data_IF_922957762984
#
_entry.id   IF_922957762984
#
_cell.length_a   1.000
_cell.length_b   1.000
_cell.length_c   1.000
_cell.angle_alpha   90.00
_cell.angle_beta   90.00
_cell.angle_gamma   90.00
#
_symmetry.space_group_name_H-M   'P 1'
#
loop_
_entity.id
_entity.type
_entity.pdbx_description
1 polymer ?
#
# COMPACT_ATOMS: atom_id res chain seq x y z
N UNK A 1 3.88 -10.03 -5.58
CA UNK A 1 2.67 -8.65 -5.00
C UNK A 1 3.55 -8.60 -3.97
N UNK A 2 3.61 -8.86 -3.03
CA UNK A 2 4.28 -8.44 -1.62
C UNK A 2 5.16 -7.52 -1.76
N UNK A 3 6.59 -7.51 -2.95
CA UNK A 3 7.27 -6.33 -2.94
C UNK A 3 6.82 -5.28 -3.64
N UNK A 4 5.53 -5.38 -4.34
CA UNK A 4 4.82 -4.73 -5.16
C UNK A 4 4.01 -3.52 -3.87
N UNK A 5 3.04 -4.48 -2.76
CA UNK A 5 2.82 -3.35 -1.65
C UNK A 5 3.42 -2.79 -0.81
N UNK A 6 4.69 -3.37 -0.98
CA UNK A 6 6.15 -2.70 0.06
C UNK A 6 6.83 -1.27 -0.83
N UNK A 7 6.79 -1.58 -2.19
CA UNK A 7 7.12 -0.43 -2.96
C UNK A 7 6.37 0.84 -3.24
N UNK A 8 4.85 0.29 -3.73
CA UNK A 8 4.00 1.63 -3.16
C UNK A 8 3.69 1.83 -1.65
N UNK A 9 3.70 1.42 -0.66
CA UNK A 9 3.90 1.49 0.48
C UNK A 9 4.96 2.82 0.80
N UNK A 10 5.95 2.77 0.74
CA UNK A 10 7.28 3.28 0.77
C UNK A 10 7.33 4.94 -0.28
N UNK A 11 6.56 4.56 -1.43
CA UNK A 11 6.55 6.20 -2.16
C UNK A 11 5.17 6.46 -1.38
N UNK A 12 4.63 6.09 -1.16
CA UNK A 12 2.75 6.71 -0.42
C UNK A 12 3.95 7.35 1.17
N UNK A 13 5.03 6.76 1.77
CA UNK A 13 5.49 7.25 3.02
C UNK A 13 6.51 8.79 2.41
N UNK A 14 7.14 8.67 1.65
CA UNK A 14 7.61 9.94 0.59
C UNK A 14 6.58 11.35 0.75
N UNK A 15 5.29 10.37 -0.63
CA UNK A 15 4.65 11.35 -0.56
C UNK A 15 3.59 12.19 0.72
N UNK A 16 3.97 11.32 1.77
CA UNK A 16 3.08 12.18 4.02
C UNK A 16 3.52 13.68 3.61
N UNK A 17 5.19 13.81 2.89
CA UNK A 17 5.35 15.58 2.98
C UNK A 17 4.65 15.85 2.67
N UNK A 18 4.38 15.37 1.29
CA UNK A 18 2.96 16.56 1.21
C UNK A 18 1.58 17.15 1.80
N UNK A 19 1.41 16.27 3.05
CA UNK A 19 0.57 16.72 4.00
C UNK A 19 0.85 17.44 5.09
N UNK A 20 2.45 17.68 5.08
CA UNK A 20 3.03 18.66 6.10
C UNK A 20 2.24 19.86 6.35
N UNK A 21 1.68 20.28 7.70
CA UNK A 21 1.44 21.42 7.72
C UNK A 21 2.50 22.68 7.73
N UNK A 22 3.93 22.56 7.52
CA UNK A 22 5.30 23.17 7.41
C UNK A 22 5.32 23.08 6.08
N UNK A 23 4.68 22.83 4.97
CA UNK A 23 5.28 22.77 3.46
C UNK A 23 5.04 24.54 3.17
N UNK A 24 5.92 24.30 2.07
CA UNK A 24 6.13 25.77 2.05
C UNK A 24 4.71 26.64 0.90
N UNK A 25 4.32 27.46 0.48
CA UNK A 25 3.26 27.92 -0.14
C UNK A 25 3.61 27.63 -1.80
N UNK A 26 4.56 27.61 -2.22
CA UNK A 26 5.36 27.11 -3.64
C UNK A 26 4.82 25.52 -3.78
N UNK A 27 4.81 24.42 -2.42
CA UNK A 27 4.40 22.99 -2.41
C UNK A 27 2.86 22.95 -2.42
N UNK A 28 2.37 23.99 -1.60
CA UNK A 28 0.49 24.12 -1.73
C UNK A 28 0.12 24.40 -3.17
N UNK A 29 0.50 25.33 -3.76
CA UNK A 29 0.07 25.81 -5.16
C UNK A 29 0.37 24.35 -5.95
N UNK A 30 1.78 23.76 -6.15
CA UNK A 30 1.58 22.45 -6.53
C UNK A 30 1.10 21.38 -6.45
N UNK A 31 0.63 21.35 -5.22
CA UNK A 31 -0.48 19.84 -4.80
C UNK A 31 -0.72 19.12 -5.91
N UNK A 32 -1.59 19.59 -6.64
CA UNK A 32 -2.63 19.06 -7.61
C UNK A 32 -1.46 18.06 -8.64
N UNK A 33 -0.47 19.40 -9.40
CA UNK A 33 0.65 18.34 -9.96
C UNK A 33 1.70 17.31 -9.18
N UNK A 34 1.86 17.53 -7.78
CA UNK A 34 2.97 16.37 -6.96
C UNK A 34 2.21 15.45 -7.08
N UNK A 35 0.75 15.16 -6.81
CA UNK A 35 0.39 13.82 -6.63
C UNK A 35 -0.05 13.26 -7.84
N UNK A 36 -0.59 14.01 -8.95
CA UNK A 36 -0.39 13.31 -10.08
C UNK A 36 1.36 12.85 -10.55
N UNK A 37 2.59 13.20 -10.19
CA UNK A 37 3.76 12.66 -10.29
C UNK A 37 4.01 11.37 -9.22
N UNK A 38 3.27 11.15 -8.40
CA UNK A 38 3.08 10.07 -7.28
C UNK A 38 2.02 8.97 -8.44
N UNK A 39 0.93 9.29 -8.89
CA UNK A 39 0.25 8.39 -9.55
C UNK A 39 0.88 8.31 -11.22
N UNK A 40 2.18 8.77 -11.71
CA UNK A 40 2.80 8.25 -12.85
C UNK A 40 4.07 7.79 -12.68
N UNK A 41 4.76 8.05 -11.09
CA UNK A 41 5.36 7.36 -10.41
C UNK A 41 4.64 5.53 -10.95
N UNK A 42 4.11 5.35 -9.87
CA UNK A 42 3.62 4.22 -9.68
C UNK A 42 2.19 3.54 -11.30
N UNK A 43 2.60 4.27 -12.53
CA UNK A 43 1.54 4.30 -13.44
C UNK A 43 0.52 3.99 -13.36
N UNK A 44 -0.82 4.52 -12.56
CA UNK A 44 -1.81 4.69 -11.96
C UNK A 44 -2.45 5.66 -12.61
N UNK A 45 -1.62 6.67 -13.04
CA UNK A 45 -2.28 8.16 -13.54
C UNK A 45 -3.90 8.19 -14.31
N UNK A 46 -3.71 7.02 -15.51
CA UNK A 46 -4.95 6.78 -16.19
C UNK A 46 -6.49 6.23 -15.80
N UNK A 47 -5.77 4.78 -14.77
CA UNK A 47 -6.82 4.54 -14.18
C UNK A 47 -7.69 5.13 -13.14
N UNK A 48 -6.49 6.43 -12.59
CA UNK A 48 -7.10 7.06 -11.40
C UNK A 48 -8.49 8.44 -12.18
N UNK A 49 -7.83 8.69 -13.31
CA UNK A 49 -8.36 9.55 -13.87
C UNK A 49 -9.72 8.85 -14.94
N UNK A 50 -9.49 7.58 -14.67
CA UNK A 50 -10.58 7.07 -15.60
C UNK A 50 -12.22 6.71 -14.39
N UNK A 51 -11.57 6.35 -13.41
CA UNK A 51 -12.64 6.53 -12.32
C UNK A 51 -12.83 7.15 -11.49
N UNK A 52 -11.96 8.76 -10.98
CA UNK A 52 -12.25 9.55 -10.23
C UNK A 52 -13.52 10.65 -11.17
N UNK A 53 -13.38 10.75 -12.05
CA UNK A 53 -14.04 12.01 -13.06
C UNK A 53 -13.58 13.39 -12.24
N UNK A 54 -12.59 13.19 -11.36
CA UNK A 54 -12.71 14.36 -10.85
C UNK A 54 -11.06 15.18 -10.23
N UNK A 55 -11.36 16.63 -10.00
CA UNK A 55 -9.64 17.02 -9.75
C UNK A 55 -9.05 16.03 -8.73
N UNK A 56 -7.60 16.23 -9.22
CA UNK A 56 -6.58 15.19 -8.56
C UNK A 56 -6.62 15.80 -6.88
N UNK A 57 -7.01 15.06 -6.16
CA UNK A 57 -6.84 15.27 -4.37
C UNK A 57 -5.88 14.43 -3.89
N UNK A 58 -5.42 14.60 -2.75
CA UNK A 58 -4.04 13.87 -2.24
C UNK A 58 -5.25 12.89 -1.35
N UNK A 59 -6.36 13.09 -0.66
CA UNK A 59 -6.87 11.84 -0.43
C UNK A 59 -7.53 10.97 -0.81
N UNK A 60 -7.95 11.41 -2.32
CA UNK A 60 -8.69 10.42 -3.10
C UNK A 60 -7.54 9.85 -3.87
N UNK A 61 -6.37 10.18 -4.08
CA UNK A 61 -5.07 9.60 -4.52
C UNK A 61 -4.47 8.46 -3.47
N UNK A 62 -4.57 8.73 -2.04
CA UNK A 62 -3.64 8.36 -0.73
C UNK A 62 -5.22 6.53 -1.02
N UNK A 63 -6.42 6.82 -0.53
CA UNK A 63 -7.46 5.99 -1.03
C UNK A 63 -6.86 4.90 -2.00
N UNK A 64 -7.06 5.55 -3.41
CA UNK A 64 -6.81 4.85 -4.27
C UNK A 64 -5.76 4.06 -4.62
N UNK A 65 -4.80 4.79 -4.17
CA UNK A 65 -3.44 3.83 -4.06
C UNK A 65 -3.56 2.71 -2.84
N UNK A 66 -4.08 2.52 -2.03
CA UNK A 66 -3.90 1.42 -0.67
C UNK A 66 -5.33 0.94 -1.08
N UNK A 67 -6.14 1.28 -1.63
CA UNK A 67 -7.43 -0.20 -1.25
C UNK A 67 -8.06 -0.21 -2.53
N UNK A 68 -7.84 0.56 -3.31
CA UNK A 68 -8.84 0.10 -5.04
C UNK A 68 -8.38 -1.04 -5.59
N UNK A 69 -9.03 -2.26 -5.19
CA UNK A 69 -8.61 -3.78 -6.18
C UNK A 69 -8.41 -3.69 -7.61
N UNK A 70 -8.77 -3.03 -8.08
CA UNK A 70 -8.80 -2.79 -9.90
C UNK A 70 -7.61 -2.12 -10.26
N UNK A 71 -6.37 -1.57 -9.12
CA UNK A 71 -5.50 -1.38 -9.65
C UNK A 71 -4.45 -2.55 -9.28
N UNK A 72 -3.74 -2.85 -10.50
CA UNK A 72 -2.83 -3.77 -10.04
C UNK A 72 -1.52 -3.47 -8.84
N UNK A 73 -1.63 -2.13 -8.49
CA UNK A 73 -0.62 -1.67 -8.11
C UNK A 73 -0.94 -1.11 -6.67
N UNK A 74 -2.05 -1.07 -6.47
CA UNK A 74 -2.49 -0.37 -4.94
C UNK A 74 -2.32 -1.71 -4.24
N UNK A 75 -2.08 -1.33 -2.77
CA UNK A 75 -2.00 -2.35 -1.42
C UNK A 75 -3.07 -3.23 -1.66
N UNK A 76 -4.00 -2.94 -1.17
CA UNK A 76 -5.18 -4.00 -1.26
C UNK A 76 -5.41 -4.69 -2.48
N UNK A 77 -5.33 -4.23 -3.79
CA UNK A 77 -5.13 -5.32 -5.02
C UNK A 77 -4.06 -6.38 -5.24
N UNK A 78 -2.31 -5.83 -4.45
CA UNK A 78 -1.21 -6.89 -4.07
C UNK A 78 -1.81 -7.76 -2.93
N UNK A 79 -2.67 -7.53 -1.82
CA UNK A 79 -2.87 -8.12 -0.77
C UNK A 79 -3.71 -9.25 -1.00
N UNK A 80 -5.07 -8.89 -1.64
CA UNK A 80 -6.26 -9.83 -2.60
C UNK A 80 -5.44 -11.43 -3.26
N UNK A 81 -4.18 -10.44 -4.29
CA UNK A 81 -3.50 -11.30 -4.65
C UNK A 81 -2.57 -12.22 -4.18
N UNK A 82 -2.04 -11.87 -3.25
CA UNK A 82 -1.40 -12.60 -2.21
C UNK A 82 -1.99 -14.02 -1.27
N UNK A 83 -3.61 -13.49 -0.84
CA UNK A 83 -4.17 -14.07 -0.26
C UNK A 83 -4.84 -14.93 -1.29
N UNK A 84 -5.16 -14.92 -2.57
CA UNK A 84 -5.52 -16.28 -3.53
C UNK A 84 -3.76 -17.19 -3.41
N UNK A 85 -2.72 -16.55 -4.13
CA UNK A 85 -1.78 -17.61 -4.28
C UNK A 85 -1.75 -18.56 -3.25
N UNK A 86 -1.77 -17.99 -1.86
CA UNK A 86 -1.02 -18.28 -0.26
C UNK A 86 -2.04 -19.44 -0.29
N UNK A 87 -3.18 -19.43 -0.48
CA UNK A 87 -4.10 -20.87 -0.11
C UNK A 87 -3.60 -22.00 -1.24
N UNK A 88 -3.26 -21.38 -2.36
CA UNK A 88 -2.81 -22.54 -3.11
C UNK A 88 -1.32 -23.32 -2.72
N UNK A 89 -0.88 -23.13 -1.76
CA UNK A 89 0.75 -23.35 -2.01
C UNK A 89 0.48 -24.42 -0.68
N UNK A 90 1.80 -25.39 -0.74
CA UNK A 90 1.74 -26.47 0.34
C UNK A 90 2.17 -25.83 1.47
N UNK A 91 2.12 -26.04 2.98
CA UNK A 91 3.02 -25.83 4.03
C UNK A 91 3.07 -24.00 4.56
N UNK A 92 1.72 -23.59 3.62
CA UNK A 92 1.22 -22.00 4.24
C UNK A 92 0.75 -22.22 5.96
N UNK A 93 1.52 -22.93 7.01
CA UNK A 93 1.05 -22.82 8.02
C UNK A 93 1.07 -20.96 8.98
N UNK A 94 0.52 -20.52 9.40
CA UNK A 94 0.22 -19.43 9.87
C UNK A 94 -0.38 -18.37 8.85
N UNK A 95 0.28 -18.47 7.38
CA UNK A 95 -0.07 -17.23 7.11
C UNK A 95 -1.17 -16.67 6.28
N UNK A 96 -2.61 -17.67 6.30
CA UNK A 96 -3.78 -17.17 6.10
C UNK A 96 -4.29 -16.57 7.16
N UNK A 97 -3.69 -16.16 8.28
CA UNK A 97 -4.06 -15.94 9.18
C UNK A 97 -3.39 -14.41 9.64
N UNK A 98 -1.99 -14.10 9.25
CA UNK A 98 -1.38 -13.10 8.84
C UNK A 98 -2.23 -12.15 7.54
N UNK A 99 -2.21 -12.96 6.58
CA UNK A 99 -3.15 -12.47 5.50
C UNK A 99 -4.45 -11.97 5.79
N UNK A 100 -5.55 -12.80 6.94
CA UNK A 100 -6.53 -11.94 7.09
C UNK A 100 -6.17 -10.77 8.07
N UNK A 101 -5.35 -10.32 9.19
CA UNK A 101 -4.93 -9.69 9.65
C UNK A 101 -4.46 -8.66 8.41
N UNK A 102 -3.57 -8.36 7.64
CA UNK A 102 -2.93 -7.65 6.87
C UNK A 102 -4.42 -6.82 6.10
N UNK A 103 -5.59 -7.80 5.41
CA UNK A 103 -6.49 -7.39 4.70
C UNK A 103 -7.68 -6.62 5.54
N UNK A 104 -7.73 -6.76 6.52
CA UNK A 104 -8.41 -6.32 7.63
C UNK A 104 -7.51 -4.96 7.86
N UNK A 105 -6.33 -5.07 8.35
CA UNK A 105 -5.91 -3.65 8.64
C UNK A 105 -5.95 -2.80 7.53
N UNK A 106 -5.66 -3.08 6.35
CA UNK A 106 -5.76 -2.60 5.23
C UNK A 106 -7.61 -1.99 4.94
N UNK A 107 -8.44 -2.40 4.86
CA UNK A 107 -9.56 -2.35 4.59
C UNK A 107 -10.23 -1.38 6.46
N UNK A 108 -9.49 -1.10 7.17
CA UNK A 108 -9.96 -0.26 8.57
C UNK A 108 -9.09 1.19 7.91
N UNK A 109 -8.13 1.35 6.70
CA UNK A 109 -7.35 2.66 6.31
C UNK A 109 -8.87 3.61 6.12
N UNK A 110 -8.62 4.94 6.78
CA UNK A 110 -9.49 5.89 6.33
C UNK A 110 -8.74 6.67 6.09
N UNK A 111 -8.57 7.12 4.99
CA UNK A 111 -7.27 8.46 4.48
C UNK A 111 -7.78 9.77 4.21
N UNK A 112 -9.15 10.38 4.74
CA UNK A 112 -10.06 11.44 4.96
C UNK A 112 -9.20 11.99 6.07
N UNK A 113 -8.81 12.96 5.64
CA UNK A 113 -8.03 14.59 6.89
C UNK A 113 -6.88 13.72 7.52
N UNK A 114 -6.60 12.95 6.97
CA UNK A 114 -5.61 12.14 7.88
C UNK A 114 -4.36 13.28 8.12
N UNK A 115 -4.07 13.32 9.21
CA UNK A 115 -2.58 14.53 9.04
C UNK A 115 -1.09 13.27 8.24
N UNK A 116 -0.47 13.79 8.28
CA UNK A 116 1.23 13.40 8.03
C UNK A 116 1.80 12.20 9.05
N UNK A 117 1.28 12.95 10.09
CA UNK A 117 2.02 11.75 11.47
C UNK A 117 1.10 10.50 11.33
N UNK A 118 -0.33 10.84 11.24
CA UNK A 118 -1.19 9.53 11.09
C UNK A 118 -1.09 8.73 10.00
N UNK A 119 -0.48 9.67 8.26
CA UNK A 119 -0.40 8.17 7.11
C UNK A 119 1.01 7.89 7.67
N UNK A 120 1.99 8.51 8.27
CA UNK A 120 2.90 8.05 8.50
C UNK A 120 3.04 6.47 9.48
N UNK A 121 2.31 6.89 10.38
CA UNK A 121 2.51 5.49 11.31
C UNK A 121 1.03 4.58 10.71
N UNK A 122 0.41 4.96 9.92
CA UNK A 122 -0.67 3.55 8.85
C UNK A 122 0.48 2.78 7.88
N UNK A 123 1.50 3.85 7.19
CA UNK A 123 2.69 2.88 6.26
C UNK A 123 3.46 2.61 7.24
N UNK A 124 3.83 2.90 8.46
CA UNK A 124 4.78 2.09 9.24
C UNK A 124 4.15 0.77 9.39
N UNK A 125 2.91 0.76 10.08
CA UNK A 125 2.45 -0.69 10.41
C UNK A 125 1.83 -1.56 9.26
N UNK A 126 1.43 -0.83 8.23
CA UNK A 126 1.44 -1.89 6.91
C UNK A 126 2.90 -2.33 6.31
N UNK A 127 3.95 -1.65 6.39
CA UNK A 127 5.35 -2.18 6.14
C UNK A 127 6.07 -3.21 7.01
N UNK A 128 5.37 -3.34 8.23
CA UNK A 128 5.98 -3.97 9.02
C UNK A 128 5.04 -5.52 9.21
N UNK A 129 3.94 -4.94 8.90
CA UNK A 129 3.15 -6.22 8.33
C UNK A 129 2.86 -6.96 7.64
N UNK A 130 3.52 -6.75 6.27
CA UNK A 130 4.81 -6.90 4.99
C UNK A 130 5.50 -7.79 5.25
N UNK A 131 6.35 -6.40 5.86
CA UNK A 131 7.80 -7.43 6.78
C UNK A 131 7.81 -8.87 7.11
N UNK A 132 6.88 -8.78 8.10
CA UNK A 132 6.64 -9.94 8.90
C UNK A 132 5.67 -11.07 8.21
N UNK A 133 4.88 -10.91 6.88
CA UNK A 133 4.79 -11.66 6.30
C UNK A 133 5.98 -12.19 5.22
N UNK A 134 6.67 -11.42 4.76
CA UNK A 134 8.06 -11.83 4.67
C UNK A 134 8.40 -13.04 4.91
N UNK A 135 8.90 -13.15 6.17
CA UNK A 135 9.77 -13.53 6.98
C UNK A 135 8.66 -14.81 7.39
N UNK A 136 7.89 -14.96 7.28
CA UNK A 136 7.09 -16.12 7.58
C UNK A 136 7.40 -16.89 6.12
N UNK A 137 6.96 -16.17 5.17
CA UNK A 137 7.24 -17.16 3.60
C UNK A 137 8.49 -17.57 3.48
N UNK A 138 9.68 -16.73 4.09
CA UNK A 138 10.87 -17.40 4.30
C UNK A 138 11.33 -18.61 4.99
N UNK A 139 10.61 -18.67 6.04
CA UNK A 139 10.43 -19.81 7.42
C UNK A 139 10.00 -20.95 6.58
N UNK A 140 8.60 -20.82 5.99
CA UNK A 140 8.14 -21.64 5.28
C UNK A 140 8.54 -22.55 4.17
N UNK A 141 9.46 -21.88 3.13
CA UNK A 141 10.12 -22.54 2.02
C UNK A 141 11.11 -21.94 1.71
N UNK A 142 12.13 -21.32 2.51
CA UNK A 142 13.64 -21.15 1.92
C UNK A 142 14.11 -21.27 3.13
N UNK A 143 14.36 -21.21 4.37
CA UNK A 143 14.77 -21.36 5.42
C UNK A 143 14.40 -22.59 6.25
N UNK A 144 13.15 -23.83 5.77
CA UNK A 144 13.47 -25.01 6.45
C UNK A 144 14.35 -25.56 5.49
N UNK A 145 15.92 -25.74 6.66
CA UNK A 145 16.75 -26.96 6.53
C UNK A 145 16.17 -28.12 6.37
N UNK A 146 15.86 -28.74 5.12
CA UNK A 146 15.69 -30.22 4.68
C UNK A 146 16.38 -31.10 6.09
N UNK A 147 15.72 -31.57 6.99
CA UNK A 147 14.80 -32.43 7.94
C UNK A 147 14.13 -33.64 7.37
N UNK A 148 14.22 -34.34 6.25
CA UNK A 148 13.76 -35.36 6.11
C UNK A 148 14.98 -35.94 4.72
#
# INVERSE_FOLDING_TARGET
NIERADMTSRILDLASLLLSESRSEELRQYETILWMNILKALNALLMYRQQMHSRVKGDDVLNFLLLDKNLPRSVGCCIEAMSECIGNLPNHNGLPQKIIELEAYVQAIDTRQTTQAQLRSILDSLQNKLGELHGQIAENWFLRETQD
#
